data_IF_896266317237
#
_entry.id   IF_896266317237
#
_cell.length_a   1.000
_cell.length_b   1.000
_cell.length_c   1.000
_cell.angle_alpha   90.00
_cell.angle_beta   90.00
_cell.angle_gamma   90.00
#
_symmetry.space_group_name_H-M   'P 1'
#
loop_
_entity.id
_entity.type
_entity.pdbx_description
1 polymer ?
#
# COMPACT_ATOMS: atom_id res chain seq x y z
N UNK A 1 -11.19 14.48 27.40
CA UNK A 1 -10.17 13.48 26.76
C UNK A 1 -9.97 12.93 25.24
N UNK A 2 -8.98 13.08 24.01
CA UNK A 2 -9.57 12.68 22.95
C UNK A 2 -9.61 11.32 22.81
N UNK A 3 -10.05 11.34 21.43
CA UNK A 3 -10.21 9.77 21.00
C UNK A 3 -9.67 9.59 19.99
N UNK A 4 -9.36 8.11 19.52
CA UNK A 4 -8.20 7.91 18.01
C UNK A 4 -8.88 8.61 17.02
N UNK A 5 -10.36 9.43 17.15
CA UNK A 5 -11.63 9.56 16.25
C UNK A 5 -10.93 10.97 15.59
N UNK A 6 -10.59 11.74 16.72
CA UNK A 6 -9.58 12.98 16.85
C UNK A 6 -8.64 13.33 16.32
N UNK A 7 -7.83 12.43 15.88
CA UNK A 7 -6.85 12.12 15.05
C UNK A 7 -7.14 12.76 13.77
N UNK A 8 -5.85 13.84 13.44
CA UNK A 8 -5.76 14.65 11.91
C UNK A 8 -4.52 13.51 11.34
N UNK A 9 -5.45 13.32 10.19
CA UNK A 9 -4.88 12.94 8.99
C UNK A 9 -3.42 13.86 8.27
N UNK A 10 -2.00 13.89 8.42
CA UNK A 10 -1.54 14.77 7.52
C UNK A 10 -1.66 14.52 6.03
N UNK A 11 -0.75 15.19 5.25
CA UNK A 11 -0.91 15.37 3.74
C UNK A 11 -0.63 14.62 3.08
N UNK A 12 0.60 14.12 3.70
CA UNK A 12 1.15 12.20 3.53
C UNK A 12 0.27 11.63 3.39
N UNK A 13 -0.31 11.57 4.73
CA UNK A 13 -1.04 10.24 4.71
C UNK A 13 -2.41 10.64 3.67
N UNK A 14 -2.62 11.61 3.64
CA UNK A 14 -3.93 11.42 2.48
C UNK A 14 -3.63 11.04 0.96
N UNK A 15 -2.65 11.93 0.60
CA UNK A 15 -1.80 11.22 -0.95
C UNK A 15 -1.52 10.07 -0.78
N UNK A 16 -1.05 9.24 0.44
CA UNK A 16 -0.82 7.65 -0.32
C UNK A 16 -1.73 6.85 -0.06
N UNK A 17 -3.27 7.81 1.06
CA UNK A 17 -4.37 6.74 0.76
C UNK A 17 -5.01 6.81 -0.94
N UNK A 18 -4.77 7.43 -1.17
CA UNK A 18 -5.25 8.53 -2.37
C UNK A 18 -4.91 7.47 -3.52
N UNK A 19 -3.14 7.60 -3.47
CA UNK A 19 -2.53 7.08 -4.58
C UNK A 19 -2.52 5.14 -4.54
N UNK A 20 -2.94 4.60 -3.16
CA UNK A 20 -3.52 3.27 -3.12
C UNK A 20 -4.59 3.07 -3.99
N UNK A 21 -5.48 3.64 -3.92
CA UNK A 21 -7.04 3.65 -4.57
C UNK A 21 -6.56 3.28 -6.15
N UNK A 22 -5.75 4.32 -6.68
CA UNK A 22 -5.56 4.41 -7.84
C UNK A 22 -4.61 3.05 -8.17
N UNK A 23 -3.89 3.12 -7.41
CA UNK A 23 -2.98 1.36 -7.71
C UNK A 23 -3.96 0.80 -7.72
N UNK A 24 -5.17 0.20 -7.02
CA UNK A 24 -5.81 -1.02 -7.27
C UNK A 24 -6.83 -0.56 -8.69
N UNK A 25 -7.32 0.46 -8.79
CA UNK A 25 -7.80 0.67 -10.05
C UNK A 25 -7.07 0.41 -11.45
N UNK A 26 -5.73 0.78 -11.16
CA UNK A 26 -4.85 0.80 -12.17
C UNK A 26 -4.76 -0.79 -12.95
N UNK A 27 -4.58 -1.70 -11.64
CA UNK A 27 -4.59 -3.23 -11.68
C UNK A 27 -5.58 -3.91 -11.76
N UNK A 28 -6.68 -3.48 -11.88
CA UNK A 28 -8.22 -4.01 -12.60
C UNK A 28 -8.89 -4.49 -11.45
N UNK A 29 -8.46 -4.18 -9.56
CA UNK A 29 -9.18 -4.21 -8.50
C UNK A 29 -10.45 -3.92 -8.31
N UNK A 30 -11.23 -4.53 -7.73
CA UNK A 30 -12.91 -4.22 -7.22
C UNK A 30 -12.43 -3.70 -5.80
N UNK A 31 -11.40 -3.86 -5.32
CA UNK A 31 -11.01 -3.36 -3.96
C UNK A 31 -9.60 -2.77 -3.78
N UNK A 32 -9.69 -1.93 -2.39
CA UNK A 32 -7.90 -1.32 -2.05
C UNK A 32 -7.85 -2.28 -0.66
N UNK A 33 -6.85 -2.68 -0.76
CA UNK A 33 -6.80 -3.44 0.54
C UNK A 33 -5.11 -2.91 1.13
N UNK A 34 -4.66 -3.64 1.83
CA UNK A 34 -3.29 -2.79 2.54
C UNK A 34 -2.52 -3.15 1.39
N UNK A 35 -2.35 -4.32 1.15
CA UNK A 35 -1.17 -4.79 -0.26
C UNK A 35 -1.10 -3.45 -1.04
N UNK A 36 -2.15 -2.73 -1.48
CA UNK A 36 -2.11 -1.38 -2.46
C UNK A 36 -1.82 -0.42 -1.54
N UNK A 37 -1.98 -0.22 0.00
CA UNK A 37 -1.25 0.87 0.70
C UNK A 37 0.08 0.98 0.68
N UNK A 38 0.53 -0.62 1.23
CA UNK A 38 1.56 -0.73 1.52
C UNK A 38 2.42 -0.29 -0.04
N UNK A 39 2.08 -0.80 -1.36
CA UNK A 39 2.65 -0.50 -2.77
C UNK A 39 2.66 0.48 -2.58
N UNK A 40 1.75 1.69 -2.39
CA UNK A 40 1.68 3.61 -2.36
C UNK A 40 2.94 4.11 -1.25
N UNK A 41 3.22 3.20 -0.30
CA UNK A 41 4.38 3.63 0.72
C UNK A 41 5.48 3.65 0.33
N UNK A 42 5.88 2.41 -0.10
CA UNK A 42 7.19 2.16 -1.01
C UNK A 42 7.30 3.11 -1.96
N UNK A 43 6.57 3.26 -2.59
CA UNK A 43 6.53 4.34 -3.91
C UNK A 43 6.78 5.75 -3.32
N UNK A 44 6.71 6.30 -2.33
CA UNK A 44 7.05 7.33 -1.25
C UNK A 44 8.11 7.52 -0.91
N UNK A 45 9.29 7.94 -1.37
CA UNK A 45 10.59 7.91 -1.05
C UNK A 45 10.48 8.69 0.47
N UNK A 46 10.23 9.62 0.45
CA UNK A 46 10.04 10.50 1.48
C UNK A 46 9.05 10.03 2.93
N UNK A 47 8.59 8.85 2.78
CA UNK A 47 7.49 8.47 3.83
C UNK A 47 8.62 7.86 4.72
N UNK A 48 8.08 7.78 5.92
CA UNK A 48 9.60 7.30 6.81
C UNK A 48 9.47 5.69 6.71
N UNK A 49 8.20 4.89 6.44
CA UNK A 49 8.79 3.34 6.56
C UNK A 49 9.57 3.50 5.27
N UNK A 50 9.32 4.49 4.33
CA UNK A 50 10.39 3.78 2.77
C UNK A 50 11.68 4.05 3.21
N UNK A 51 11.89 5.11 4.39
CA UNK A 51 12.96 5.59 4.46
C UNK A 51 14.08 4.55 5.26
N UNK A 52 13.30 3.95 6.30
CA UNK A 52 13.54 2.58 7.07
C UNK A 52 13.98 1.56 6.13
N UNK A 53 12.95 1.51 5.22
CA UNK A 53 13.07 -0.30 4.62
C UNK A 53 14.47 0.22 3.38
N UNK A 54 14.79 1.12 3.53
CA UNK A 54 15.72 1.74 2.74
C UNK A 54 17.13 0.95 2.86
N UNK A 55 17.56 1.19 4.27
CA UNK A 55 18.54 0.70 4.81
C UNK A 55 18.52 -0.97 4.96
N UNK A 56 18.03 -1.88 4.69
CA UNK A 56 17.84 -2.93 4.76
C UNK A 56 17.82 -3.65 3.35
N UNK A 57 16.56 -3.31 2.74
CA UNK A 57 16.60 -3.46 1.22
C UNK A 57 16.00 -2.54 -0.06
N UNK A 58 16.22 -2.55 -1.39
CA UNK A 58 15.91 -1.67 -2.09
C UNK A 58 14.19 -1.64 -2.11
N UNK A 59 13.47 -0.82 -1.83
CA UNK A 59 12.01 -0.48 -1.31
C UNK A 59 11.19 -1.24 -2.90
N UNK A 60 11.96 -0.74 -4.03
CA UNK A 60 11.71 -1.23 -5.30
C UNK A 60 11.46 -2.27 -5.93
N UNK A 61 12.22 -3.42 -5.12
CA UNK A 61 11.93 -4.74 -5.09
C UNK A 61 10.96 -4.91 -4.19
N UNK A 62 10.75 -4.97 -3.04
CA UNK A 62 9.85 -5.28 -2.35
C UNK A 62 8.26 -5.31 -3.02
N UNK A 63 8.11 -3.61 -3.58
CA UNK A 63 7.01 -3.57 -3.89
C UNK A 63 7.01 -4.33 -5.39
N UNK A 64 7.55 -4.63 -6.37
CA UNK A 64 7.77 -5.44 -7.31
C UNK A 64 7.25 -6.65 -6.69
N UNK A 65 7.77 -7.58 -5.90
CA UNK A 65 7.47 -8.58 -5.20
C UNK A 65 5.62 -8.48 -4.69
N UNK A 66 5.43 -7.30 -3.87
CA UNK A 66 4.45 -7.62 -3.31
C UNK A 66 3.32 -7.43 -5.02
N UNK A 67 3.47 -6.74 -5.78
CA UNK A 67 2.63 -6.27 -7.26
C UNK A 67 2.92 -7.54 -8.07
N UNK A 68 3.70 -8.56 -8.31
CA UNK A 68 4.03 -9.79 -8.65
C UNK A 68 2.95 -11.16 -8.00
N UNK A 69 2.76 -11.06 -6.64
CA UNK A 69 2.33 -11.71 -5.96
C UNK A 69 0.64 -11.40 -5.96
N UNK A 70 0.49 -10.16 -6.05
CA UNK A 70 -1.28 -9.85 -5.96
C UNK A 70 -1.61 -9.73 -7.10
N UNK A 71 -0.62 -9.80 -8.55
CA UNK A 71 -1.71 -9.84 -9.90
C UNK A 71 -1.51 -11.31 -10.10
N UNK A 72 -0.70 -12.33 -9.37
CA UNK A 72 -0.42 -13.47 -9.88
C UNK A 72 -1.91 -14.55 -9.89
N UNK A 73 -1.78 -15.27 -10.92
CA UNK A 73 -2.91 -15.95 -11.14
C UNK A 73 -3.77 -16.68 -9.58
N UNK A 74 -4.91 -16.92 -9.26
CA UNK A 74 -5.31 -17.43 -8.18
C UNK A 74 -5.46 -16.62 -7.37
N UNK A 75 -4.45 -15.41 -6.91
CA UNK A 75 -4.81 -14.76 -6.11
C UNK A 75 -6.13 -14.41 -5.08
N UNK A 76 -6.78 -13.78 -6.03
CA UNK A 76 -8.35 -13.72 -5.30
C UNK A 76 -8.98 -14.96 -5.07
N UNK A 77 -8.84 -16.02 -5.28
CA UNK A 77 -9.42 -16.88 -5.19
C UNK A 77 -9.12 -17.80 -3.90
N UNK A 78 -7.85 -17.37 -3.91
CA UNK A 78 -7.54 -18.29 -2.45
C UNK A 78 -7.60 -17.36 -1.01
N UNK A 79 -8.31 -16.09 -1.46
CA UNK A 79 -8.65 -15.35 -0.22
C UNK A 79 -10.08 -15.31 0.10
N UNK A 80 -10.87 -16.06 1.68
CA UNK A 80 -11.71 -15.82 1.63
C UNK A 80 -12.16 -14.47 2.43
N UNK A 81 -11.30 -13.42 2.43
CA UNK A 81 -12.13 -11.75 2.35
C UNK A 81 -10.67 -11.20 2.57
N UNK A 82 -11.16 -9.93 1.81
CA UNK A 82 -10.53 -8.79 1.33
C UNK A 82 -9.19 -8.53 2.60
N UNK A 83 -7.91 -8.48 1.77
CA UNK A 83 -6.50 -7.72 2.37
C UNK A 83 -7.41 -6.36 2.58
#
# INVERSE_FOLDING_TARGET
>A
MSSPDELKSTPRYDRIVAASRQIAWDLGHTYVGVEHLFLAIVQDPDAVPTQVLRRFVPPGQVGTAVRDLITSDGWGSRRSDSP
#
